data_IF_582804227894
#
_entry.id   IF_582804227894
#
_cell.length_a   1.000
_cell.length_b   1.000
_cell.length_c   1.000
_cell.angle_alpha   90.00
_cell.angle_beta   90.00
_cell.angle_gamma   90.00
#
_symmetry.space_group_name_H-M   'P 1'
#
loop_
_entity.id
_entity.type
_entity.pdbx_description
1 polymer ?
#
# COMPACT_ATOMS: atom_id res chain seq x y z
N UNK A 1 -17.25 8.66 -17.08
CA UNK A 1 -16.16 8.63 -18.28
C UNK A 1 -14.51 9.35 -17.54
N UNK A 2 -14.57 10.71 -17.31
CA UNK A 2 -13.46 11.20 -16.95
C UNK A 2 -12.53 11.14 -15.74
N UNK A 3 -13.24 10.48 -14.49
CA UNK A 3 -13.02 9.74 -13.09
C UNK A 3 -12.24 8.53 -13.46
N UNK A 4 -13.17 7.49 -14.35
CA UNK A 4 -12.37 6.18 -14.78
C UNK A 4 -11.05 6.19 -15.32
N UNK A 5 -11.11 7.35 -16.44
CA UNK A 5 -9.96 7.39 -17.38
C UNK A 5 -8.45 7.41 -16.36
N UNK A 6 -8.90 9.15 -15.84
CA UNK A 6 -7.98 9.52 -14.57
C UNK A 6 -7.77 8.13 -13.94
N UNK A 7 -8.28 7.53 -12.71
CA UNK A 7 -7.84 6.37 -12.37
C UNK A 7 -7.14 4.94 -13.12
N UNK A 8 -7.69 4.68 -14.08
CA UNK A 8 -6.65 3.59 -15.01
C UNK A 8 -5.31 4.19 -15.40
N UNK A 9 -5.32 5.51 -16.50
CA UNK A 9 -4.45 5.56 -16.52
C UNK A 9 -3.40 6.08 -15.71
N UNK A 10 -3.71 7.05 -14.65
CA UNK A 10 -2.72 7.29 -13.28
C UNK A 10 -1.99 6.17 -12.32
N UNK A 11 -3.14 5.17 -12.22
CA UNK A 11 -3.04 3.49 -11.67
C UNK A 11 -2.18 3.09 -12.07
N UNK A 12 -1.75 2.97 -13.89
CA UNK A 12 -0.87 2.31 -14.88
C UNK A 12 0.24 2.95 -14.23
N UNK A 13 0.27 4.65 -14.53
CA UNK A 13 1.82 5.46 -14.55
C UNK A 13 2.26 5.14 -12.98
N UNK A 14 1.45 5.13 -12.21
CA UNK A 14 1.93 4.69 -10.48
C UNK A 14 2.72 3.47 -10.52
N UNK A 15 1.77 2.08 -10.91
CA UNK A 15 2.88 0.69 -11.34
C UNK A 15 4.16 0.75 -12.10
N UNK A 16 4.75 1.72 -12.60
CA UNK A 16 5.95 2.13 -13.51
C UNK A 16 7.11 3.27 -12.28
N UNK A 17 6.10 3.23 -11.12
CA UNK A 17 6.73 4.90 -10.38
C UNK A 17 7.20 5.84 -11.38
N UNK A 18 6.35 6.43 -12.84
CA UNK A 18 5.73 7.56 -13.28
C UNK A 18 5.46 8.37 -12.77
N UNK A 19 5.55 9.05 -11.96
CA UNK A 19 4.26 10.63 -11.98
C UNK A 19 4.88 11.93 -12.67
N UNK A 20 4.43 12.17 -13.70
CA UNK A 20 4.58 12.98 -14.41
C UNK A 20 3.19 14.38 -13.82
N UNK A 21 3.32 14.28 -12.49
CA UNK A 21 2.55 15.00 -11.95
C UNK A 21 2.85 15.62 -10.75
N UNK A 22 1.84 16.39 -10.52
CA UNK A 22 2.11 17.33 -9.18
C UNK A 22 1.44 16.99 -8.06
N UNK A 23 0.60 16.01 -7.66
CA UNK A 23 -0.58 15.70 -6.96
C UNK A 23 -0.18 14.48 -5.95
N UNK A 24 -0.78 14.74 -4.53
CA UNK A 24 -0.39 13.39 -4.32
C UNK A 24 -1.59 12.17 -4.87
N UNK A 25 -0.69 11.12 -4.83
CA UNK A 25 -1.08 10.03 -5.54
C UNK A 25 -2.37 9.26 -5.09
N UNK A 26 -2.37 8.47 -3.60
CA UNK A 26 -3.30 8.17 -2.62
C UNK A 26 -4.49 9.54 -2.84
N UNK A 27 -4.54 10.34 -2.07
CA UNK A 27 -5.40 11.23 -1.97
C UNK A 27 -6.21 11.87 -3.19
N UNK A 28 -5.41 11.72 -3.99
CA UNK A 28 -6.32 12.02 -5.58
C UNK A 28 -7.11 10.86 -6.00
N UNK A 29 -6.68 9.57 -5.95
CA UNK A 29 -7.17 8.26 -6.00
C UNK A 29 -8.42 8.45 -5.75
N UNK A 30 -8.40 8.57 -3.93
CA UNK A 30 -9.16 8.20 -3.17
C UNK A 30 -11.04 8.93 -3.34
N UNK A 31 -10.28 10.40 -3.90
CA UNK A 31 -11.37 11.29 -4.18
C UNK A 31 -11.88 11.22 -5.44
N UNK A 32 -10.94 11.23 -6.64
CA UNK A 32 -11.81 10.46 -7.65
C UNK A 32 -12.46 9.00 -7.82
N UNK A 33 -12.07 8.16 -7.43
CA UNK A 33 -12.75 6.86 -6.99
C UNK A 33 -14.06 7.60 -6.28
N UNK A 34 -14.61 7.72 -4.88
CA UNK A 34 -15.38 8.63 -4.57
C UNK A 34 -16.16 9.52 -5.85
N UNK A 35 -15.97 10.19 -6.25
CA UNK A 35 -16.68 10.77 -7.32
C UNK A 35 -16.90 10.00 -8.89
N UNK A 36 -16.63 9.48 -9.11
CA UNK A 36 -16.70 8.27 -10.00
C UNK A 36 -17.62 7.35 -9.70
N UNK A 37 -17.52 6.71 -8.35
CA UNK A 37 -19.03 6.12 -7.57
C UNK A 37 -19.92 6.75 -7.72
N UNK A 38 -20.03 7.93 -7.00
CA UNK A 38 -21.33 8.82 -6.81
C UNK A 38 -22.02 9.41 -7.84
N UNK A 39 -21.05 9.21 -9.25
CA UNK A 39 -21.62 9.32 -10.54
C UNK A 39 -22.34 8.39 -11.13
N UNK A 40 -21.57 7.19 -10.94
CA UNK A 40 -22.20 6.02 -11.28
C UNK A 40 -23.75 5.95 -10.34
N UNK A 41 -23.46 6.43 -9.33
CA UNK A 41 -24.95 5.72 -8.59
C UNK A 41 -25.75 6.58 -9.13
N UNK A 42 -25.76 7.94 -8.92
CA UNK A 42 -26.52 9.21 -9.75
C UNK A 42 -26.67 8.63 -11.21
N UNK A 43 -26.27 8.27 -11.84
CA UNK A 43 -26.31 7.49 -13.51
C UNK A 43 -27.74 6.47 -13.01
N UNK A 44 -27.40 5.49 -12.56
CA UNK A 44 -28.16 4.62 -12.49
C UNK A 44 -29.50 5.14 -11.99
N UNK A 45 -29.54 5.42 -10.49
CA UNK A 45 -30.57 5.67 -9.98
C UNK A 45 -31.55 6.70 -10.40
N UNK A 46 -30.79 8.12 -12.19
CA UNK A 46 -31.98 8.51 -12.65
C UNK A 46 -32.39 7.71 -13.87
N UNK A 47 -31.92 6.66 -14.22
CA UNK A 47 -32.20 5.67 -15.43
C UNK A 47 -33.05 4.65 -14.75
N UNK A 48 -32.55 4.27 -13.57
CA UNK A 48 -33.64 3.29 -13.00
C UNK A 48 -34.93 4.08 -12.78
N UNK A 49 -34.96 5.48 -12.39
CA UNK A 49 -36.32 6.03 -12.24
C UNK A 49 -37.19 6.18 -13.67
N UNK A 50 -36.56 6.49 -14.71
CA UNK A 50 -37.08 6.52 -15.88
C UNK A 50 -37.57 5.40 -16.50
N UNK A 51 -36.46 3.97 -16.21
CA UNK A 51 -36.87 3.12 -16.43
C UNK A 51 -37.89 2.12 -15.85
N UNK A 52 -38.33 2.60 -14.82
CA UNK A 52 -39.68 1.79 -13.79
C UNK A 52 -40.64 2.66 -14.05
N UNK A 53 -40.34 4.33 -14.39
CA UNK A 53 -41.40 4.81 -14.94
C UNK A 53 -42.19 4.50 -16.29
N UNK A 54 -41.26 3.87 -17.25
CA UNK A 54 -41.51 3.17 -18.61
C UNK A 54 -42.11 1.94 -18.44
N UNK A 55 -41.91 1.16 -17.71
CA UNK A 55 -42.19 -0.32 -17.42
C UNK A 55 -43.96 -0.25 -16.87
N UNK A 56 -43.83 0.87 -15.59
CA UNK A 56 -45.23 1.18 -15.00
C UNK A 56 -46.05 1.78 -15.97
N UNK A 57 -45.75 2.32 -16.84
CA UNK A 57 -46.96 3.03 -18.03
C UNK A 57 -47.25 2.24 -18.88
N UNK A 58 -46.94 0.50 -19.13
CA UNK A 58 -47.29 -0.36 -20.07
C UNK A 58 -47.38 -0.15 -21.81
N UNK A 59 -46.68 1.04 -21.83
CA UNK A 59 -46.56 1.48 -23.16
C UNK A 59 -46.12 -0.11 -23.86
N UNK A 60 -47.06 -0.87 -24.05
CA UNK A 60 -46.74 -1.40 -25.50
C UNK A 60 -46.92 -0.66 -26.68
N UNK A 61 -46.20 -0.60 -26.91
CA UNK A 61 -45.42 0.01 -28.11
C UNK A 61 -45.31 -1.09 -29.12
N UNK A 62 -46.07 -1.57 -29.82
CA UNK A 62 -46.33 -2.74 -30.91
C UNK A 62 -45.46 -2.41 -31.91
N UNK A 63 -44.68 -1.42 -31.98
CA UNK A 63 -44.10 -1.65 -33.24
C UNK A 63 -42.14 -2.10 -32.33
N UNK A 64 -41.92 -2.80 -33.50
CA UNK A 64 -39.91 -3.03 -33.56
C UNK A 64 -39.58 -2.47 -32.29
N UNK A 65 -39.09 -2.15 -31.42
CA UNK A 65 -38.05 -1.37 -30.66
C UNK A 65 -36.72 -1.55 -31.98
N UNK A 66 -36.49 -0.27 -32.46
CA UNK A 66 -35.48 -0.58 -33.12
C UNK A 66 -33.98 -0.44 -31.82
N UNK A 67 -33.30 -1.65 -33.15
CA UNK A 67 -31.81 -1.77 -31.57
C UNK A 67 -32.34 -2.75 -30.49
N UNK A 68 -33.34 -3.01 -30.53
CA UNK A 68 -33.30 -4.79 -29.33
C UNK A 68 -32.65 -5.52 -29.74
N UNK A 69 -31.35 -5.72 -28.87
CA UNK A 69 -30.54 -6.39 -29.29
C UNK A 69 -31.17 -8.07 -28.85
N UNK A 70 -30.48 -8.97 -30.22
CA UNK A 70 -31.18 -10.15 -30.58
C UNK A 70 -30.67 -11.19 -29.41
N UNK A 71 -31.35 -12.01 -28.70
CA UNK A 71 -30.50 -13.04 -27.89
C UNK A 71 -29.20 -13.48 -28.25
N UNK A 72 -28.93 -13.61 -29.48
CA UNK A 72 -27.56 -13.61 -29.54
C UNK A 72 -26.67 -12.79 -29.54
N UNK A 73 -26.77 -11.95 -29.62
CA UNK A 73 -26.38 -10.12 -29.29
C UNK A 73 -25.94 -10.23 -28.01
N UNK A 74 -26.89 -10.34 -27.36
CA UNK A 74 -26.77 -10.32 -25.99
C UNK A 74 -25.55 -11.61 -25.19
N UNK A 75 -25.70 -12.95 -25.51
CA UNK A 75 -25.05 -14.07 -25.58
C UNK A 75 -23.57 -14.06 -26.01
N UNK A 76 -23.46 -12.97 -27.14
CA UNK A 76 -22.07 -12.72 -27.76
C UNK A 76 -21.42 -11.80 -27.15
N UNK A 77 -22.00 -10.89 -26.47
CA UNK A 77 -21.54 -9.52 -25.62
C UNK A 77 -21.22 -10.10 -24.31
N UNK A 78 -21.95 -10.64 -23.74
CA UNK A 78 -21.83 -11.06 -22.20
C UNK A 78 -20.58 -12.90 -22.12
N UNK A 79 -20.49 -13.13 -23.42
CA UNK A 79 -19.37 -14.04 -23.29
C UNK A 79 -18.40 -13.55 -23.67
N UNK A 80 -17.93 -12.64 -24.47
CA UNK A 80 -16.50 -11.70 -24.84
C UNK A 80 -16.24 -10.94 -23.43
N UNK A 81 -17.54 -10.22 -22.85
CA UNK A 81 -16.72 -9.79 -21.75
C UNK A 81 -16.52 -10.50 -20.54
N UNK A 82 -17.03 -12.09 -20.45
CA UNK A 82 -16.72 -12.86 -19.53
C UNK A 82 -15.52 -13.68 -19.75
N UNK A 83 -15.05 -13.72 -21.15
CA UNK A 83 -13.51 -14.54 -21.59
C UNK A 83 -12.58 -13.29 -21.01
N UNK A 84 -12.76 -11.47 -21.77
CA UNK A 84 -12.20 -10.62 -21.48
C UNK A 84 -11.77 -10.63 -19.84
N UNK A 85 -13.06 -10.64 -19.09
CA UNK A 85 -12.51 -10.25 -17.57
C UNK A 85 -12.01 -11.90 -17.37
N UNK A 86 -12.21 -13.02 -17.81
CA UNK A 86 -11.49 -14.04 -17.02
C UNK A 86 -10.23 -14.60 -17.73
N UNK A 87 -9.81 -13.94 -18.98
CA UNK A 87 -8.23 -13.79 -19.11
C UNK A 87 -7.54 -12.85 -18.04
N UNK A 88 -7.98 -11.72 -18.16
CA UNK A 88 -7.55 -10.74 -17.02
C UNK A 88 -7.25 -11.60 -15.66
N UNK A 89 -8.23 -11.87 -15.59
CA UNK A 89 -8.33 -12.58 -13.95
C UNK A 89 -6.70 -13.59 -13.85
N UNK A 90 -7.31 -14.55 -14.90
CA UNK A 90 -6.09 -15.68 -14.69
C UNK A 90 -4.63 -15.21 -15.30
N UNK A 91 -4.71 -14.25 -16.19
CA UNK A 91 -3.50 -13.13 -15.97
C UNK A 91 -2.55 -12.30 -14.53
N UNK A 92 -3.90 -12.44 -13.91
CA UNK A 92 -3.12 -11.24 -12.74
C UNK A 92 -3.32 -12.50 -11.10
N UNK A 93 -3.83 -13.26 -11.29
CA UNK A 93 -4.61 -14.43 -10.22
C UNK A 93 -3.30 -14.53 -9.17
N UNK A 94 -2.72 -14.94 -9.97
CA UNK A 94 -1.05 -15.76 -9.43
C UNK A 94 -0.30 -15.06 -8.87
N UNK A 95 -0.45 -13.53 -8.19
CA UNK A 95 -0.27 -12.59 -7.43
C UNK A 95 -0.64 -12.99 -5.83
N UNK A 96 -1.70 -14.05 -5.85
CA UNK A 96 -2.36 -13.76 -4.45
C UNK A 96 -2.12 -15.78 -4.47
N UNK A 97 -2.58 -16.56 -5.64
CA UNK A 97 -2.88 -17.69 -5.35
C UNK A 97 -1.70 -18.41 -6.30
N UNK A 98 -0.69 -18.88 -5.62
CA UNK A 98 0.83 -20.32 -6.19
C UNK A 98 0.44 -20.55 -7.28
N UNK A 99 -0.78 -20.93 -7.28
CA UNK A 99 -0.99 -22.28 -8.67
C UNK A 99 -1.16 -21.43 -9.70
N UNK A 100 -1.75 -20.45 -9.96
CA UNK A 100 -1.47 -19.57 -10.64
C UNK A 100 -0.44 -19.01 -11.41
N UNK A 101 0.40 -18.79 -10.76
CA UNK A 101 1.70 -18.45 -11.13
C UNK A 101 2.60 -18.47 -12.62
N UNK A 102 2.03 -19.33 -12.83
CA UNK A 102 3.19 -19.67 -14.29
C UNK A 102 2.60 -18.69 -15.14
N UNK A 103 0.66 -17.99 -14.85
CA UNK A 103 0.34 -17.49 -16.14
C UNK A 103 -0.02 -16.18 -15.85
N UNK A 104 0.75 -15.81 -14.61
CA UNK A 104 0.27 -14.44 -14.29
C UNK A 104 1.12 -13.56 -14.60
N UNK A 105 1.54 -13.42 -16.63
CA UNK A 105 2.29 -12.56 -17.22
C UNK A 105 2.06 -11.22 -17.04
N UNK A 106 0.63 -10.49 -16.83
CA UNK A 106 0.45 -9.05 -16.06
C UNK A 106 0.28 -8.78 -15.40
N UNK A 107 0.77 -9.57 -13.89
CA UNK A 107 0.93 -8.95 -12.58
C UNK A 107 2.22 -8.24 -12.65
N UNK A 108 1.69 -7.17 -11.87
CA UNK A 108 2.70 -5.90 -11.63
C UNK A 108 3.82 -6.36 -10.77
N UNK A 109 4.33 -7.38 -10.29
CA UNK A 109 4.81 -8.06 -9.10
C UNK A 109 5.11 -9.29 -9.15
N UNK A 110 6.31 -9.98 -8.87
CA UNK A 110 6.06 -11.48 -8.84
C UNK A 110 6.43 -11.09 -7.06
N UNK A 111 5.70 -11.89 -5.85
CA UNK A 111 6.37 -11.85 -4.63
C UNK A 111 6.86 -12.62 -3.97
N UNK A 112 7.85 -13.53 -4.89
CA UNK A 112 9.12 -13.63 -4.40
C UNK A 112 10.56 -13.44 -5.20
N UNK A 113 10.13 -12.35 -5.69
CA UNK A 113 11.47 -11.97 -6.71
C UNK A 113 11.97 -10.19 -5.48
N UNK A 114 12.82 -10.34 -5.03
CA UNK A 114 13.28 -9.40 -4.10
C UNK A 114 14.62 -9.67 -3.30
N UNK A 115 15.35 -8.77 -2.66
CA UNK A 115 16.36 -9.64 -1.56
C UNK A 115 15.55 -9.97 -0.31
N UNK A 116 16.33 -11.41 0.08
CA UNK A 116 15.40 -12.23 1.21
C UNK A 116 13.98 -12.60 0.81
N UNK A 117 14.02 -12.95 -0.82
CA UNK A 117 12.71 -13.41 -0.90
C UNK A 117 11.26 -12.92 -0.83
N UNK A 118 11.40 -11.57 -0.59
CA UNK A 118 10.55 -10.20 -0.17
C UNK A 118 10.75 -9.56 -1.28
N UNK A 119 9.32 -8.79 -2.47
CA UNK A 119 9.48 -8.05 -2.88
C UNK A 119 9.79 -6.83 -2.64
N UNK A 120 10.17 -5.64 -3.08
CA UNK A 120 10.83 -4.68 -2.66
C UNK A 120 10.32 -3.17 -3.37
N UNK A 121 9.50 -2.44 -3.22
CA UNK A 121 8.51 -1.46 -3.78
C UNK A 121 9.66 -0.21 -4.04
N UNK A 122 10.73 0.06 -3.14
CA UNK A 122 11.69 1.28 -3.69
C UNK A 122 12.83 0.52 -3.48
N UNK A 123 14.03 0.77 -4.43
CA UNK A 123 15.23 0.02 -3.79
C UNK A 123 16.27 1.21 -3.15
N UNK A 124 17.20 1.08 -2.53
CA UNK A 124 17.54 1.77 -1.92
C UNK A 124 18.54 2.77 -2.86
N UNK A 125 18.96 2.04 -3.88
CA UNK A 125 19.53 2.64 -4.48
C UNK A 125 18.54 4.28 -5.49
N UNK A 126 17.29 3.60 -6.13
CA UNK A 126 16.47 4.83 -6.05
C UNK A 126 16.12 5.80 -5.50
N UNK A 127 16.66 5.16 -4.10
CA UNK A 127 16.14 6.15 -3.09
C UNK A 127 17.59 7.13 -2.75
N UNK A 128 18.70 6.93 -3.13
CA UNK A 128 19.68 7.28 -2.91
C UNK A 128 20.71 7.14 -1.37
N UNK A 129 19.75 5.89 -1.29
CA UNK A 129 20.53 5.72 0.34
C UNK A 129 22.11 4.22 -0.34
N UNK A 130 23.10 4.97 0.52
CA UNK A 130 24.02 3.81 0.10
C UNK A 130 24.47 3.64 1.37
N UNK A 131 25.43 2.19 1.03
CA UNK A 131 25.59 1.23 2.65
C UNK A 131 26.31 2.20 3.89
N UNK A 132 27.26 3.36 3.16
CA UNK A 132 27.77 3.87 4.00
C UNK A 132 27.15 5.00 4.90
N UNK A 133 25.68 5.21 4.27
CA UNK A 133 24.89 6.19 5.63
C UNK A 133 24.42 5.07 6.38
N UNK A 134 24.73 4.20 6.38
CA UNK A 134 23.94 3.00 7.63
C UNK A 134 25.17 2.01 8.12
N UNK A 135 26.53 2.38 8.27
CA UNK A 135 27.52 2.26 8.97
C UNK A 135 26.91 2.05 10.84
N UNK A 136 28.45 1.84 11.19
CA UNK A 136 28.28 1.72 12.60
C UNK A 136 28.45 2.93 13.33
N UNK A 137 28.26 4.30 12.56
CA UNK A 137 28.32 5.20 12.92
C UNK A 137 26.69 5.98 13.22
N UNK A 138 25.80 4.98 12.36
CA UNK A 138 24.31 5.32 12.47
C UNK A 138 23.51 5.25 13.43
N UNK A 139 22.87 5.90 13.71
CA UNK A 139 21.98 6.51 15.09
C UNK A 139 20.49 6.43 15.11
N UNK A 140 19.84 5.78 15.89
CA UNK A 140 18.29 6.26 16.46
C UNK A 140 18.25 7.35 16.93
N UNK A 141 17.76 8.37 16.49
CA UNK A 141 17.25 9.67 17.45
C UNK A 141 15.90 9.73 17.62
N UNK A 142 15.92 9.70 18.78
CA UNK A 142 14.59 9.94 19.67
C UNK A 142 13.80 11.21 20.26
N UNK A 143 13.11 12.08 19.69
CA UNK A 143 13.09 13.23 19.95
C UNK A 143 11.55 13.66 20.52
N UNK A 144 11.56 15.27 20.75
CA UNK A 144 10.05 15.65 20.42
C UNK A 144 9.15 15.45 22.19
N UNK A 145 8.34 14.93 22.03
CA UNK A 145 7.55 15.23 23.36
C UNK A 145 8.06 13.95 24.44
N UNK A 146 8.94 13.67 24.50
CA UNK A 146 9.69 12.54 25.71
C UNK A 146 10.36 13.15 26.77
N UNK A 147 10.27 12.57 27.80
CA UNK A 147 11.42 13.07 29.03
C UNK A 147 12.72 12.73 28.52
N UNK A 148 13.06 11.57 28.09
CA UNK A 148 14.87 11.35 28.26
C UNK A 148 14.50 11.31 26.48
N UNK A 149 15.32 12.61 25.69
CA UNK A 149 15.65 11.98 24.04
C UNK A 149 16.94 11.25 24.32
N UNK A 150 17.23 10.37 23.02
CA UNK A 150 18.20 9.87 23.29
C UNK A 150 18.68 9.19 21.47
N UNK A 151 19.96 9.34 21.67
CA UNK A 151 20.28 8.33 20.31
C UNK A 151 21.04 7.07 20.72
N UNK A 152 20.49 6.22 20.19
CA UNK A 152 20.46 4.64 20.07
C UNK A 152 21.50 3.85 18.92
N UNK A 153 22.32 3.36 19.08
CA UNK A 153 22.85 2.63 18.04
C UNK A 153 22.59 1.61 18.00
N UNK A 154 22.97 0.84 16.77
CA UNK A 154 22.30 -0.31 16.39
C UNK A 154 22.15 -1.53 17.04
N UNK A 155 23.52 -1.33 17.57
CA UNK A 155 23.80 -2.41 19.08
C UNK A 155 22.91 -2.15 20.07
N UNK A 156 22.72 -1.12 20.92
CA UNK A 156 21.85 -1.08 21.56
C UNK A 156 20.77 -1.55 21.44
N UNK A 157 19.79 -1.34 19.89
CA UNK A 157 18.59 -1.83 19.50
C UNK A 157 18.38 -3.24 19.36
N UNK A 158 19.87 -3.78 19.14
CA UNK A 158 19.34 -5.13 19.27
C UNK A 158 19.83 -5.57 21.08
N UNK A 159 20.36 -5.18 21.57
CA UNK A 159 20.05 -5.44 22.86
C UNK A 159 18.44 -5.22 23.75
N UNK A 160 17.58 -4.62 23.19
CA UNK A 160 16.56 -4.26 23.39
C UNK A 160 15.26 -5.64 23.36
N UNK A 161 14.82 -5.62 24.50
CA UNK A 161 13.59 -6.67 24.21
C UNK A 161 13.33 -6.81 22.75
N UNK A 162 13.08 -7.68 22.13
CA UNK A 162 12.42 -8.07 20.58
C UNK A 162 11.16 -8.73 20.63
N UNK A 163 10.75 -8.86 19.76
CA UNK A 163 9.83 -9.26 19.50
C UNK A 163 9.25 -9.63 17.60
N UNK A 164 8.58 -10.79 17.43
CA UNK A 164 8.63 -11.43 16.27
C UNK A 164 6.80 -10.97 15.67
N UNK A 165 6.59 -10.51 14.36
CA UNK A 165 5.24 -10.33 14.18
C UNK A 165 5.00 -11.03 12.68
N UNK A 166 4.23 -11.41 12.21
CA UNK A 166 3.98 -11.99 10.75
C UNK A 166 3.10 -10.91 10.39
N UNK A 167 3.42 -10.28 9.23
CA UNK A 167 2.57 -8.93 8.82
C UNK A 167 3.15 -8.67 7.70
N UNK A 168 1.77 -8.49 6.48
CA UNK A 168 1.92 -8.35 5.20
C UNK A 168 2.84 -6.45 4.65
N UNK A 169 3.37 -6.48 3.70
CA UNK A 169 3.55 -5.36 2.94
C UNK A 169 2.57 -5.84 1.74
N UNK A 170 1.68 -4.64 2.27
CA UNK A 170 0.40 -4.45 1.33
C UNK A 170 0.61 -2.84 0.56
N UNK A 171 0.86 -3.49 -0.89
CA UNK A 171 1.67 -2.01 -1.82
C UNK A 171 0.59 -1.61 -2.52
N UNK A 172 0.90 -0.35 -2.62
CA UNK A 172 -0.78 0.89 -3.56
C UNK A 172 -0.40 0.28 -5.12
N UNK A 173 0.73 -0.21 -5.33
CA UNK A 173 1.14 -0.94 -6.50
C UNK A 173 0.06 -1.98 -7.46
N UNK A 174 -0.95 -2.79 -5.94
CA UNK A 174 -1.22 -3.76 -6.14
C UNK A 174 -0.74 -5.12 -5.74
N UNK A 175 0.13 -5.25 -5.21
CA UNK A 175 0.71 -6.50 -4.67
C UNK A 175 0.74 -6.27 -3.25
N UNK A 176 0.77 -7.82 -2.73
CA UNK A 176 0.89 -7.96 -1.49
C UNK A 176 1.95 -9.22 -0.94
N UNK A 177 2.54 -9.01 -0.51
CA UNK A 177 3.49 -10.33 0.69
C UNK A 177 3.67 -10.29 2.11
N UNK A 178 3.46 -11.21 2.52
CA UNK A 178 3.53 -11.81 3.75
C UNK A 178 5.14 -12.24 4.30
N UNK A 179 5.57 -11.56 5.23
CA UNK A 179 6.83 -12.15 6.17
C UNK A 179 6.77 -11.83 7.45
N UNK A 180 7.67 -12.77 8.28
CA UNK A 180 8.08 -12.59 9.49
C UNK A 180 9.17 -11.44 9.91
N UNK A 181 8.91 -10.30 10.54
CA UNK A 181 9.64 -9.09 10.89
C UNK A 181 9.66 -9.33 12.73
N UNK A 182 11.31 -9.21 12.78
CA UNK A 182 11.65 -9.16 14.41
C UNK A 182 12.42 -8.04 14.67
N UNK A 183 11.66 -7.13 15.50
CA UNK A 183 12.70 -5.72 15.87
C UNK A 183 12.19 -5.42 17.50
N UNK A 184 12.24 -4.60 17.81
CA UNK A 184 11.75 -3.50 19.42
C UNK A 184 10.62 -2.93 19.04
N UNK A 185 9.49 -3.28 19.63
CA UNK A 185 8.08 -2.85 19.99
C UNK A 185 7.93 -1.35 20.06
N UNK A 186 7.30 -0.77 19.10
CA UNK A 186 7.51 0.41 18.66
C UNK A 186 6.80 1.49 20.31
N UNK A 187 6.14 0.92 20.70
CA UNK A 187 5.21 1.18 22.51
C UNK A 187 6.27 1.05 23.70
N UNK A 188 7.13 0.11 23.59
CA UNK A 188 7.77 -0.58 24.26
C UNK A 188 9.30 0.62 24.18
N UNK A 189 9.72 0.96 23.16
CA UNK A 189 10.96 2.08 22.98
C UNK A 189 10.24 3.30 23.59
N UNK A 190 8.78 4.16 23.10
CA UNK A 190 8.37 5.22 22.99
C UNK A 190 8.36 5.17 25.06
N UNK A 191 7.64 4.33 25.99
CA UNK A 191 7.61 4.32 26.84
C UNK A 191 9.07 4.57 27.55
N UNK A 192 10.60 3.74 26.94
CA UNK A 192 11.22 3.79 27.50
C UNK A 192 12.31 5.43 27.16
N UNK A 193 11.58 6.24 26.34
CA UNK A 193 11.68 7.16 26.46
C UNK A 193 11.31 8.47 26.91
N UNK A 194 9.92 7.64 27.84
CA UNK A 194 9.08 8.89 28.30
C UNK A 194 8.29 9.31 27.83
N UNK A 195 8.08 9.04 26.86
CA UNK A 195 6.76 9.59 25.90
C UNK A 195 5.44 9.47 26.62
N UNK A 196 4.09 10.41 26.64
CA UNK A 196 3.23 10.23 26.84
C UNK A 196 2.34 8.81 26.70
N UNK A 197 1.52 8.88 27.08
CA UNK A 197 0.30 7.55 26.60
C UNK A 197 -0.67 8.08 25.78
N UNK A 198 -0.87 7.49 24.75
CA UNK A 198 -1.25 8.03 23.36
C UNK A 198 -0.87 9.58 22.35
N UNK A 199 0.84 9.24 22.77
CA UNK A 199 1.49 10.32 21.67
C UNK A 199 1.68 9.62 20.20
N UNK A 200 1.13 10.41 19.20
CA UNK A 200 1.23 10.50 17.89
C UNK A 200 3.17 10.55 17.59
N UNK A 201 3.56 10.18 16.82
CA UNK A 201 5.32 9.67 16.09
C UNK A 201 5.44 9.87 14.96
N UNK A 202 6.03 10.34 14.45
CA UNK A 202 6.34 10.81 12.99
C UNK A 202 7.46 10.67 13.22
N UNK A 203 8.22 9.16 12.14
CA UNK A 203 9.08 8.40 11.85
C UNK A 203 9.72 8.42 11.07
N UNK A 204 11.25 9.30 10.66
CA UNK A 204 11.66 10.03 9.33
C UNK A 204 12.74 9.11 9.60
N UNK A 205 13.00 8.69 7.81
CA UNK A 205 13.84 8.27 7.05
C UNK A 205 14.87 8.69 6.71
N UNK A 206 16.49 8.34 6.56
CA UNK A 206 17.23 9.08 5.60
C UNK A 206 17.25 8.93 4.21
N UNK A 207 16.33 8.99 3.53
CA UNK A 207 15.86 9.62 2.24
C UNK A 207 15.84 11.26 2.09
N UNK A 208 16.75 11.63 1.57
CA UNK A 208 16.71 13.03 1.13
C UNK A 208 15.52 13.55 0.94
N UNK A 209 14.93 13.24 0.19
CA UNK A 209 13.32 14.13 -0.44
C UNK A 209 12.91 12.77 -0.86
N UNK A 210 11.51 13.39 -1.61
CA UNK A 210 10.22 12.93 -1.47
C UNK A 210 9.32 12.63 -0.52
N UNK A 211 7.71 12.24 -0.67
CA UNK A 211 6.59 12.65 0.22
C UNK A 211 6.68 11.10 1.49
N UNK A 212 7.26 10.34 0.74
CA UNK A 212 7.68 9.46 1.97
C UNK A 212 8.73 9.16 2.82
N UNK A 213 9.47 10.21 2.79
CA UNK A 213 10.77 10.05 3.77
C UNK A 213 10.36 9.89 5.28
N UNK A 214 8.65 10.95 5.49
CA UNK A 214 8.35 10.21 7.01
C UNK A 214 6.91 9.41 7.03
N UNK A 215 6.51 9.36 7.84
CA UNK A 215 5.26 8.55 7.94
C UNK A 215 4.68 8.66 9.59
N UNK A 216 3.71 9.70 9.64
CA UNK A 216 2.74 9.78 10.57
C UNK A 216 2.43 8.11 11.65
N UNK A 217 2.56 8.14 12.56
CA UNK A 217 2.07 6.68 13.49
C UNK A 217 1.33 7.52 13.80
N UNK A 218 -0.37 6.78 14.09
CA UNK A 218 -1.21 7.60 15.51
C UNK A 218 -0.74 7.19 16.62
N UNK A 219 -1.30 7.29 17.70
CA UNK A 219 -1.40 6.55 19.23
C UNK A 219 -1.70 5.21 19.25
N UNK A 220 -2.66 5.03 18.27
CA UNK A 220 -3.38 3.41 18.67
C UNK A 220 -2.57 2.50 17.46
N UNK A 221 -1.67 3.23 16.29
CA UNK A 221 -1.13 2.21 16.09
C UNK A 221 0.09 1.99 16.75
N UNK A 222 0.99 3.18 17.64
CA UNK A 222 1.94 3.33 17.98
C UNK A 222 1.71 2.18 19.21
N UNK A 223 0.87 2.06 19.98
CA UNK A 223 0.10 1.47 20.95
C UNK A 223 0.42 -0.09 20.61
N UNK A 224 -0.07 -0.71 19.36
CA UNK A 224 -0.13 -1.82 19.04
C UNK A 224 0.84 -3.14 19.28
N UNK A 225 1.01 -4.00 20.19
CA UNK A 225 1.63 -5.01 20.00
C UNK A 225 2.60 -5.28 19.09
N UNK A 226 1.97 -5.62 17.77
CA UNK A 226 2.66 -6.11 16.87
C UNK A 226 3.26 -4.86 15.58
N UNK A 227 2.93 -3.30 16.17
CA UNK A 227 3.91 -2.30 15.26
C UNK A 227 5.62 -2.09 16.10
N UNK A 228 6.19 -2.59 14.90
CA UNK A 228 7.57 -2.71 15.21
C UNK A 228 8.66 -1.63 14.72
N UNK A 229 9.90 -1.72 15.14
CA UNK A 229 10.93 -1.40 14.68
C UNK A 229 11.77 -2.04 14.46
N UNK A 230 11.23 -3.19 13.32
CA UNK A 230 11.72 -4.19 12.72
C UNK A 230 13.34 -3.76 12.20
N UNK A 231 14.71 -5.02 12.49
CA UNK A 231 15.77 -4.96 12.34
C UNK A 231 15.89 -6.31 11.74
N UNK A 232 15.11 -7.41 11.40
CA UNK A 232 15.17 -8.34 10.73
C UNK A 232 14.20 -8.57 10.16
N UNK A 233 13.93 -9.12 9.04
CA UNK A 233 13.17 -9.92 7.99
C UNK A 233 13.52 -11.51 7.71
N UNK A 234 12.57 -12.52 8.07
CA UNK A 234 12.61 -14.24 8.17
C UNK A 234 13.88 -14.76 8.51
N UNK A 235 14.39 -14.45 9.75
CA UNK A 235 15.03 -14.19 10.26
C UNK A 235 16.45 -13.88 10.28
N UNK A 236 16.43 -13.28 9.04
CA UNK A 236 17.97 -12.50 8.79
C UNK A 236 17.57 -10.78 8.71
N UNK A 237 19.53 -10.20 9.29
CA UNK A 237 19.52 -8.87 8.92
C UNK A 237 19.03 -7.93 7.87
N UNK A 238 18.35 -7.45 7.35
CA UNK A 238 17.37 -6.66 6.53
C UNK A 238 18.40 -6.23 5.90
N UNK A 239 17.88 -6.25 4.87
CA UNK A 239 18.92 -5.64 3.14
C UNK A 239 18.62 -4.51 3.07
N UNK A 240 19.85 -4.08 2.81
CA UNK A 240 19.29 -2.57 2.42
C UNK A 240 18.13 -2.28 1.51
N UNK A 241 18.03 -2.76 0.63
CA UNK A 241 16.65 -2.32 0.26
C UNK A 241 15.31 -2.88 0.71
N UNK A 242 15.03 -3.24 1.55
CA UNK A 242 14.14 -3.67 3.21
C UNK A 242 14.38 -2.53 4.09
N UNK A 243 15.71 -1.63 4.14
CA UNK A 243 15.61 -0.61 4.93
C UNK A 243 16.58 -0.83 6.22
N UNK A 244 17.33 -1.93 5.56
CA UNK A 244 18.65 -1.95 6.99
C UNK A 244 19.44 -0.35 7.44
N UNK A 245 19.08 -0.01 7.99
CA UNK A 245 19.39 -1.15 9.54
C UNK A 245 17.75 -1.17 10.22
N UNK A 246 17.30 -0.35 9.89
CA UNK A 246 15.69 -0.15 10.77
C UNK A 246 14.82 0.38 9.78
N UNK A 247 13.20 -0.62 10.22
CA UNK A 247 12.21 -0.43 9.40
C UNK A 247 11.17 -0.54 9.69
N UNK A 248 10.10 0.45 10.20
CA UNK A 248 8.87 0.84 10.44
C UNK A 248 7.96 -0.65 9.58
N UNK A 249 7.52 -1.04 10.17
CA UNK A 249 6.36 -2.39 10.30
C UNK A 249 5.15 -2.18 10.84
N UNK A 250 4.33 -1.91 10.91
CA UNK A 250 2.74 -2.12 11.89
C UNK A 250 1.69 -2.69 10.94
N UNK A 251 0.51 -2.84 11.76
CA UNK A 251 -0.38 -3.89 11.15
C UNK A 251 -1.54 -2.68 10.76
N UNK A 252 -2.62 -3.23 9.51
CA UNK A 252 -3.71 -2.51 9.04
C UNK A 252 -2.74 -1.10 8.36
N UNK A 253 -1.81 -1.06 7.97
CA UNK A 253 -1.20 0.41 6.83
C UNK A 253 -0.76 0.12 5.83
N UNK A 254 -1.07 0.84 4.67
CA UNK A 254 -0.09 0.59 3.22
C UNK A 254 1.08 0.41 3.65
N UNK A 255 1.59 -0.14 2.62
CA UNK A 255 3.30 -0.30 2.38
C UNK A 255 4.02 0.86 2.33
N UNK A 256 3.31 2.35 1.39
CA UNK A 256 3.85 3.27 1.59
C UNK A 256 4.02 4.20 2.96
N UNK A 257 3.50 3.64 3.78
CA UNK A 257 3.73 4.27 5.19
C UNK A 257 4.65 3.12 6.49
N UNK A 258 4.90 2.01 5.76
CA UNK A 258 6.01 1.51 6.39
C UNK A 258 7.23 1.85 6.00
N UNK A 259 8.10 3.09 6.93
CA UNK A 259 8.92 3.57 6.56
C UNK A 259 10.11 2.66 6.59
N UNK A 260 11.20 3.43 6.02
CA UNK A 260 12.29 2.29 5.25
C UNK A 260 13.76 3.25 5.91
N UNK A 261 14.87 2.43 6.01
CA UNK A 261 16.12 3.28 6.53
C UNK A 261 15.63 4.45 7.61
N UNK A 262 14.62 3.99 8.46
CA UNK A 262 14.48 4.71 9.83
C UNK A 262 15.70 5.84 10.39
N UNK A 263 15.78 6.58 10.56
CA UNK A 263 16.80 7.25 11.85
C UNK A 263 16.27 8.35 12.51
N UNK A 264 14.97 8.28 12.71
CA UNK A 264 14.67 9.29 13.65
C UNK A 264 13.18 9.03 13.82
N UNK A 265 12.61 8.71 15.20
CA UNK A 265 11.46 9.28 15.86
C UNK A 265 11.03 11.00 16.43
N UNK A 266 9.93 11.25 16.34
CA UNK A 266 9.36 12.35 16.56
C UNK A 266 8.40 12.89 17.38
N UNK A 267 8.40 12.23 18.63
CA UNK A 267 7.12 12.47 19.62
C UNK A 267 6.27 13.75 19.77
N UNK A 268 5.04 13.81 19.00
CA UNK A 268 4.28 15.00 19.05
C UNK A 268 3.37 14.77 20.42
#
# INVERSE_FOLDING_TARGET
MGGSAFLLVTGTLNTFQWYPWGFFFPTAHYWAAWITIGGLVAHIGAKAATTAAVVRRGERTGGELPGRARPSERRWFLGSVAVGAGAVTVATAGQTWGPLRRWSVLAPRDPQIGPQGLPVNKSARSAGIKASKVDDSWRLEVKGRVEQPTSLSLAQLRAMPQRTATLPIACVEGWSASASWTGVPLRDLLAAAGAADGAEVVVGSLQGGGRYRASTVSAEVAADPDTLLALRLDGEALALDHGYPLRLIAPNRPGVFQTKWVNELDVR
#
